data_IF_360987884040
#
_entry.id   IF_360987884040
#
_cell.length_a   1.000
_cell.length_b   1.000
_cell.length_c   1.000
_cell.angle_alpha   90.00
_cell.angle_beta   90.00
_cell.angle_gamma   90.00
#
_symmetry.space_group_name_H-M   'P 1'
#
loop_
_entity.id
_entity.type
_entity.pdbx_description
1 polymer ?
#
# COMPACT_ATOMS: atom_id res chain seq x y z
N UNK A 1 -2.36 -1.84 -10.43
CA UNK A 1 -1.60 -0.08 -10.80
C UNK A 1 -0.47 0.17 -10.21
N UNK A 2 0.04 0.71 -10.60
CA UNK A 2 1.91 1.05 -10.28
C UNK A 2 1.63 2.48 -10.13
N UNK A 3 1.83 2.96 -8.71
CA UNK A 3 2.52 4.58 -8.34
C UNK A 3 4.01 4.38 -7.82
N UNK A 4 4.13 5.61 -8.32
CA UNK A 4 5.80 6.27 -7.95
C UNK A 4 5.80 7.00 -6.53
N UNK A 5 5.94 7.15 -5.12
CA UNK A 5 5.87 8.09 -4.48
C UNK A 5 7.07 8.64 -3.52
N UNK A 6 7.24 9.89 -3.72
CA UNK A 6 8.94 10.40 -3.04
C UNK A 6 8.31 11.03 -1.26
N UNK A 7 9.03 10.32 -0.78
CA UNK A 7 9.45 10.84 0.83
C UNK A 7 10.47 11.36 1.23
N UNK A 8 10.54 12.59 1.47
CA UNK A 8 11.43 13.43 2.60
C UNK A 8 12.11 11.97 3.27
N UNK A 9 13.61 11.54 3.58
CA UNK A 9 14.56 10.76 4.19
C UNK A 9 13.42 10.29 5.88
N UNK A 10 12.44 9.32 5.75
CA UNK A 10 12.02 8.66 6.86
C UNK A 10 12.83 6.98 6.47
N UNK A 11 12.33 6.13 8.05
CA UNK A 11 12.43 5.20 7.80
C UNK A 11 11.50 4.39 7.17
N UNK A 12 11.68 3.02 6.80
CA UNK A 12 10.84 1.95 6.00
C UNK A 12 9.47 1.69 6.48
N UNK A 13 9.71 2.04 8.26
CA UNK A 13 8.74 1.67 8.70
C UNK A 13 7.83 2.86 8.73
N UNK A 14 8.14 3.88 9.10
CA UNK A 14 7.18 5.10 8.58
C UNK A 14 6.81 5.43 7.36
N UNK A 15 7.33 4.72 5.97
CA UNK A 15 6.81 5.20 4.99
C UNK A 15 5.71 3.75 5.28
N UNK A 16 5.53 2.62 5.54
CA UNK A 16 4.75 1.83 5.24
C UNK A 16 3.19 2.21 6.12
N UNK A 17 3.98 3.06 7.45
CA UNK A 17 2.61 3.75 7.96
C UNK A 17 2.02 5.04 7.47
N UNK A 18 3.00 5.66 6.45
CA UNK A 18 1.87 6.66 5.93
C UNK A 18 1.51 5.93 4.67
N UNK A 19 1.66 5.08 3.52
CA UNK A 19 1.04 4.41 2.85
C UNK A 19 0.09 3.24 3.35
N UNK A 20 -0.15 2.56 4.42
CA UNK A 20 -1.04 1.77 5.19
C UNK A 20 -2.45 3.29 5.35
N UNK A 21 -1.91 4.24 5.90
CA UNK A 21 -2.94 4.84 6.29
C UNK A 21 -3.77 5.77 4.54
N UNK A 22 -2.55 5.74 3.92
CA UNK A 22 -3.31 5.98 2.35
C UNK A 22 -4.28 4.45 1.95
N UNK A 23 -3.45 3.86 1.78
CA UNK A 23 -3.62 2.67 0.49
C UNK A 23 -4.61 1.46 1.82
N UNK A 24 -4.54 1.69 3.16
CA UNK A 24 -5.00 0.44 3.70
C UNK A 24 -3.64 -0.82 4.11
N UNK A 25 -4.64 -1.90 4.07
CA UNK A 25 -3.91 -2.88 3.70
C UNK A 25 -3.61 -3.81 2.05
N UNK A 26 -3.77 -2.79 0.99
CA UNK A 26 -4.07 -3.38 -0.16
C UNK A 26 -3.00 -2.53 -1.10
N UNK A 27 -1.91 -2.67 -0.65
CA UNK A 27 -0.20 -1.97 -1.22
C UNK A 27 0.62 -3.13 -0.90
N UNK A 28 1.36 -3.42 -1.79
CA UNK A 28 2.71 -4.02 -2.25
C UNK A 28 3.98 -3.04 -2.71
N UNK A 29 4.92 -2.74 -1.74
CA UNK A 29 6.30 -1.93 -1.59
C UNK A 29 6.77 -3.43 -2.97
N UNK A 30 7.37 -2.69 -4.08
CA UNK A 30 8.01 -3.34 -5.34
C UNK A 30 9.54 -2.58 -4.87
N UNK A 31 9.94 -1.26 -4.44
CA UNK A 31 11.20 -0.97 -4.77
C UNK A 31 11.43 0.23 -4.01
N UNK A 32 12.51 0.31 -3.09
CA UNK A 32 12.65 1.61 -2.48
C UNK A 32 14.08 1.69 -2.45
N UNK A 33 14.61 3.21 -3.42
CA UNK A 33 15.43 3.62 -3.53
C UNK A 33 15.77 5.09 -2.55
N UNK A 34 17.37 4.88 -1.58
CA UNK A 34 17.52 6.28 -0.85
C UNK A 34 18.35 7.13 -1.69
N UNK A 35 17.77 8.30 -2.01
CA UNK A 35 18.30 9.51 -2.71
C UNK A 35 19.01 10.22 -1.85
N UNK A 36 20.32 10.55 -2.12
CA UNK A 36 21.06 12.02 -1.88
C UNK A 36 21.33 12.73 -2.18
N UNK A 37 20.56 14.36 -2.59
CA UNK A 37 20.71 15.11 -3.45
C UNK A 37 21.64 16.22 -2.73
N UNK A 38 22.97 16.51 -3.52
CA UNK A 38 23.59 18.13 -2.91
C UNK A 38 23.19 19.35 -3.76
N UNK A 39 22.80 20.18 -2.88
CA UNK A 39 22.29 21.42 -3.88
C UNK A 39 23.39 22.09 -4.22
N UNK A 40 24.47 21.73 -3.73
CA UNK A 40 26.21 21.98 -4.14
C UNK A 40 26.48 20.79 -3.96
N UNK A 41 27.49 20.32 -5.39
CA UNK A 41 28.57 19.69 -5.80
C UNK A 41 29.83 20.01 -4.23
N UNK A 42 29.76 18.61 -3.61
CA UNK A 42 31.24 18.83 -3.24
C UNK A 42 31.03 19.46 -1.64
N UNK A 43 29.66 20.13 -0.98
CA UNK A 43 29.38 20.63 0.34
C UNK A 43 28.59 19.01 0.86
N UNK A 44 29.08 18.49 1.78
CA UNK A 44 28.50 17.00 2.08
C UNK A 44 27.52 17.71 2.76
N UNK A 45 27.18 18.72 3.92
CA UNK A 45 26.55 19.03 5.33
C UNK A 45 25.53 19.56 4.75
N UNK A 46 24.50 19.67 3.07
CA UNK A 46 23.06 19.86 3.07
C UNK A 46 22.59 19.22 2.09
N UNK A 47 23.12 17.85 2.06
CA UNK A 47 22.74 17.01 1.33
C UNK A 47 21.06 17.03 1.65
N UNK A 48 20.30 17.10 1.02
CA UNK A 48 18.99 16.25 1.14
C UNK A 48 18.41 15.10 0.37
N UNK A 49 17.85 14.21 1.30
CA UNK A 49 17.78 13.02 1.31
C UNK A 49 16.20 12.09 1.29
N UNK A 50 15.82 11.60 0.41
CA UNK A 50 14.37 11.01 -0.07
C UNK A 50 14.88 9.94 0.17
N UNK A 51 13.64 9.42 0.27
CA UNK A 51 13.19 7.97 -0.15
C UNK A 51 12.19 7.89 -1.31
N UNK A 52 12.55 7.20 -2.50
CA UNK A 52 11.84 6.49 -3.54
C UNK A 52 11.03 5.74 -3.48
N UNK A 53 9.73 5.50 -3.18
CA UNK A 53 9.15 3.78 -3.23
C UNK A 53 8.04 3.50 -4.36
N UNK A 54 8.22 2.84 -4.69
CA UNK A 54 7.50 2.17 -6.11
C UNK A 54 6.61 1.06 -5.45
N UNK A 55 5.05 1.47 -5.32
CA UNK A 55 4.02 0.65 -5.04
C UNK A 55 3.47 0.14 -6.15
N UNK A 56 2.85 -1.25 -6.09
CA UNK A 56 2.17 -1.58 -6.11
C UNK A 56 0.13 -1.84 -6.01
N UNK A 57 0.04 -1.46 -6.14
CA UNK A 57 -2.18 -1.40 -5.90
C UNK A 57 -2.28 -2.38 -6.69
N UNK A 58 -3.07 -3.48 -5.69
CA UNK A 58 -3.73 -4.86 -6.57
C UNK A 58 -4.80 -3.96 -6.94
N UNK A 59 -5.41 -4.34 -8.07
CA UNK A 59 -7.17 -4.06 -8.55
C UNK A 59 -7.61 -5.15 -7.70
N UNK A 60 -8.21 -5.24 -6.86
CA UNK A 60 -9.26 -6.05 -6.12
C UNK A 60 -10.06 -5.81 -7.43
N UNK A 61 -10.13 -7.28 -7.86
CA UNK A 61 -11.64 -7.29 -8.95
C UNK A 61 -12.45 -7.44 -7.17
N UNK A 62 -13.51 -6.37 -7.83
CA UNK A 62 -14.56 -6.53 -6.42
C UNK A 62 -15.54 -8.22 -7.27
N UNK A 63 -15.34 -9.28 -7.00
CA UNK A 63 -16.50 -9.88 -7.08
C UNK A 63 -17.19 -10.19 -5.67
N UNK A 64 -17.90 -9.09 -5.56
CA UNK A 64 -19.16 -9.07 -4.69
C UNK A 64 -20.11 -10.38 -5.19
N UNK A 65 -19.68 -11.79 -5.08
CA UNK A 65 -20.72 -12.57 -5.10
C UNK A 65 -21.24 -12.46 -3.89
N UNK A 66 -22.61 -11.89 -3.89
CA UNK A 66 -23.75 -11.85 -3.31
C UNK A 66 -24.48 -12.82 -3.55
N UNK A 67 -24.32 -14.23 -3.04
CA UNK A 67 -24.67 -15.63 -2.87
C UNK A 67 -26.34 -15.43 -2.52
N UNK A 68 -27.21 -15.34 -2.97
CA UNK A 68 -28.74 -14.91 -2.18
C UNK A 68 -29.05 -16.06 -1.39
N UNK A 69 -28.97 -15.49 -0.08
CA UNK A 69 -29.58 -16.35 0.90
C UNK A 69 -30.82 -16.51 0.77
N UNK A 70 -31.57 -17.49 0.26
CA UNK A 70 -32.92 -18.04 -0.03
C UNK A 70 -33.07 -19.11 0.88
N UNK A 71 -34.08 -18.34 1.79
CA UNK A 71 -34.39 -19.36 3.08
C UNK A 71 -35.49 -20.16 2.90
N UNK A 72 -35.98 -20.81 4.23
CA UNK A 72 -36.99 -21.40 4.13
C UNK A 72 -37.08 -22.88 3.81
N UNK A 73 -36.78 -24.19 4.52
CA UNK A 73 -37.92 -25.13 4.29
C UNK A 73 -38.06 -25.91 5.51
N UNK A 74 -39.17 -25.29 6.45
CA UNK A 74 -39.41 -26.15 8.01
C UNK A 74 -39.20 -27.73 7.06
N UNK A 75 -39.19 -28.29 7.81
CA UNK A 75 -39.86 -29.93 7.73
C UNK A 75 -39.52 -30.11 9.22
N UNK A 76 -40.49 -30.21 9.94
CA UNK A 76 -41.47 -31.43 10.88
C UNK A 76 -41.00 -32.58 9.83
N UNK A 77 -40.93 -33.73 10.39
CA UNK A 77 -40.92 -35.10 10.84
C UNK A 77 -40.65 -35.92 11.83
N UNK A 78 -41.36 -36.47 12.55
CA UNK A 78 -41.69 -36.89 13.96
C UNK A 78 -41.30 -38.76 13.37
N UNK A 79 -40.43 -39.25 13.21
CA UNK A 79 -40.49 -40.97 13.58
C UNK A 79 -39.65 -41.08 14.58
#
# INVERSE_FOLDING_TARGET
>A
MLIKKIFPSQDIVEIQEELRKLYGNNFVVIEINHIKKYPIPFLPLFGKEYTEVIIEIPEEENEISVSPSNGKRDFKEEL
#
